data_IF_895490681995
#
_entry.id   IF_895490681995
#
_cell.length_a   1.000
_cell.length_b   1.000
_cell.length_c   1.000
_cell.angle_alpha   90.00
_cell.angle_beta   90.00
_cell.angle_gamma   90.00
#
_symmetry.space_group_name_H-M   'P 1'
#
loop_
_entity.id
_entity.type
_entity.pdbx_description
1 polymer ?
#
# COMPACT_ATOMS: atom_id res chain seq x y z
N UNK A 1 21.03 38.40 -49.91
CA UNK A 1 21.66 38.48 -48.29
C UNK A 1 19.84 39.03 -48.17
N UNK A 2 19.17 37.96 -48.00
CA UNK A 2 18.12 37.94 -47.93
C UNK A 2 17.14 36.58 -46.81
N UNK A 3 18.11 35.01 -46.86
CA UNK A 3 17.80 33.63 -46.63
C UNK A 3 17.88 33.20 -45.37
N UNK A 4 18.70 34.01 -44.48
CA UNK A 4 19.19 33.70 -43.04
C UNK A 4 18.02 34.06 -42.49
N UNK A 5 17.28 35.33 -42.63
CA UNK A 5 16.01 35.24 -41.25
C UNK A 5 14.42 34.50 -41.39
N UNK A 6 14.41 33.78 -42.82
CA UNK A 6 13.36 33.03 -42.43
C UNK A 6 13.28 31.33 -41.50
N UNK A 7 15.25 31.13 -41.84
CA UNK A 7 15.67 29.75 -41.15
C UNK A 7 15.26 29.99 -39.57
N UNK A 8 15.92 31.26 -39.16
CA UNK A 8 15.89 31.31 -37.59
C UNK A 8 14.27 31.29 -37.45
N UNK A 9 13.58 32.40 -38.05
CA UNK A 9 12.11 32.16 -37.13
C UNK A 9 11.58 30.70 -36.88
N UNK A 10 11.54 30.00 -38.12
CA UNK A 10 11.02 28.60 -37.94
C UNK A 10 11.37 27.85 -36.42
N UNK A 11 13.38 27.70 -36.53
CA UNK A 11 13.72 27.42 -34.85
C UNK A 11 13.30 28.05 -34.07
N UNK A 12 12.77 29.56 -34.08
CA UNK A 12 12.31 29.78 -32.59
C UNK A 12 11.24 29.66 -32.38
N UNK A 13 9.99 29.46 -33.33
CA UNK A 13 9.01 28.73 -32.91
C UNK A 13 9.03 27.40 -32.39
N UNK A 14 9.78 26.42 -33.22
CA UNK A 14 9.97 25.41 -32.85
C UNK A 14 10.39 25.39 -31.34
N UNK A 15 11.53 26.55 -30.63
CA UNK A 15 11.44 26.24 -29.16
C UNK A 15 10.46 26.40 -28.69
N UNK A 16 9.78 27.58 -29.13
CA UNK A 16 8.63 28.12 -27.79
C UNK A 16 7.55 27.01 -28.55
N UNK A 17 7.56 26.01 -29.27
CA UNK A 17 6.51 25.35 -28.82
C UNK A 17 7.25 23.95 -28.44
N UNK A 18 8.24 23.86 -28.15
CA UNK A 18 9.02 23.02 -27.47
C UNK A 18 8.96 22.92 -25.71
N UNK A 19 9.01 24.46 -25.59
CA UNK A 19 8.50 25.43 -24.20
C UNK A 19 7.61 25.10 -23.80
N UNK A 20 6.50 25.07 -24.66
CA UNK A 20 5.01 25.49 -24.21
C UNK A 20 4.33 24.01 -24.23
N UNK A 21 5.29 23.31 -24.67
CA UNK A 21 4.68 21.78 -24.67
C UNK A 21 5.49 21.30 -23.29
N UNK A 22 7.00 21.61 -22.95
CA UNK A 22 7.14 20.88 -21.71
C UNK A 22 6.43 21.78 -20.36
N UNK A 23 5.80 22.85 -20.42
CA UNK A 23 4.90 23.66 -19.75
C UNK A 23 3.55 22.79 -19.51
N UNK A 24 3.15 22.14 -20.46
CA UNK A 24 1.91 21.84 -20.49
C UNK A 24 1.30 20.37 -19.98
N UNK A 25 2.86 19.81 -20.14
CA UNK A 25 3.19 17.92 -19.31
C UNK A 25 3.33 18.51 -17.62
N UNK A 26 3.56 19.78 -17.61
CA UNK A 26 4.00 20.05 -16.05
C UNK A 26 2.94 20.62 -15.54
N UNK A 27 2.10 20.90 -16.75
CA UNK A 27 0.37 21.25 -15.85
C UNK A 27 -0.85 19.65 -15.62
N UNK A 28 -0.41 19.06 -16.68
CA UNK A 28 -1.08 17.92 -16.61
C UNK A 28 -1.03 16.78 -15.96
N UNK A 29 0.81 16.76 -15.40
CA UNK A 29 1.11 16.66 -14.02
C UNK A 29 0.43 17.13 -12.71
N UNK A 30 -1.00 18.05 -12.76
CA UNK A 30 -1.87 17.88 -11.07
C UNK A 30 -0.80 16.53 -10.91
N UNK A 31 -0.74 16.13 -9.43
CA UNK A 31 -0.43 15.16 -8.78
C UNK A 31 -2.06 14.54 -9.05
N UNK A 32 -2.14 13.08 -9.71
CA UNK A 32 -3.12 12.38 -9.64
C UNK A 32 -3.21 12.02 -8.18
N UNK A 33 -4.29 12.02 -7.47
CA UNK A 33 -4.08 11.57 -5.84
C UNK A 33 -4.44 10.61 -5.39
N UNK A 34 -3.24 9.85 -5.96
CA UNK A 34 -2.74 8.51 -4.63
C UNK A 34 -1.96 9.36 -4.09
N UNK A 35 -2.29 10.55 -3.00
CA UNK A 35 -1.71 10.97 -1.90
C UNK A 35 -1.82 9.65 -0.68
N UNK A 36 -0.51 9.28 -0.60
CA UNK A 36 0.04 8.20 0.05
C UNK A 36 -0.31 9.03 1.60
N UNK A 37 -1.54 8.58 2.17
CA UNK A 37 -1.81 9.53 3.47
C UNK A 37 -0.71 9.40 4.52
N UNK A 38 -0.48 10.09 5.90
CA UNK A 38 0.49 9.58 6.64
C UNK A 38 0.23 8.48 7.39
N UNK A 39 -1.39 7.95 7.35
CA UNK A 39 -1.92 6.85 7.62
C UNK A 39 -1.08 5.66 6.77
N UNK A 40 -1.44 5.72 5.54
CA UNK A 40 -0.57 4.40 4.73
C UNK A 40 0.99 4.12 4.80
N UNK A 41 1.72 5.22 5.36
CA UNK A 41 2.61 5.42 5.71
C UNK A 41 3.44 4.60 7.07
N UNK A 42 2.40 5.26 8.32
CA UNK A 42 2.45 4.51 9.34
C UNK A 42 2.28 3.07 9.36
N UNK A 43 1.09 2.34 8.54
CA UNK A 43 0.10 1.67 8.12
C UNK A 43 1.56 0.40 7.96
N UNK A 44 2.65 1.10 6.90
CA UNK A 44 3.52 0.43 6.10
C UNK A 44 4.71 -0.25 7.03
N UNK A 45 5.63 1.15 7.62
CA UNK A 45 5.91 1.21 8.67
C UNK A 45 5.84 -0.18 9.72
N UNK A 46 4.38 -0.10 10.47
CA UNK A 46 3.81 -0.84 11.54
C UNK A 46 3.81 -2.52 11.03
N UNK A 47 3.39 -2.36 9.78
CA UNK A 47 3.39 -3.90 8.91
C UNK A 47 4.69 -4.35 8.52
N UNK A 48 5.59 -3.84 8.53
CA UNK A 48 7.64 -4.11 7.89
C UNK A 48 7.85 -4.22 9.61
N UNK A 49 7.49 -3.67 10.67
CA UNK A 49 7.95 -3.72 12.26
C UNK A 49 7.70 -5.19 12.88
N UNK A 50 6.08 -5.53 12.27
CA UNK A 50 5.66 -6.85 12.70
C UNK A 50 6.17 -8.19 11.90
N UNK A 51 6.61 -7.65 10.67
CA UNK A 51 7.38 -8.85 9.93
C UNK A 51 8.79 -9.03 10.10
N UNK A 52 9.74 -7.56 10.46
CA UNK A 52 10.81 -8.30 11.30
C UNK A 52 10.64 -9.20 11.99
N UNK A 53 9.75 -8.64 13.50
CA UNK A 53 9.54 -9.36 14.39
C UNK A 53 9.54 -10.51 14.34
N UNK A 54 8.21 -11.12 13.59
CA UNK A 54 7.88 -12.38 13.15
C UNK A 54 8.92 -13.22 12.52
N UNK A 55 9.41 -12.83 11.51
CA UNK A 55 10.81 -13.10 10.89
C UNK A 55 12.14 -13.43 12.17
N UNK A 56 12.34 -12.83 12.82
CA UNK A 56 12.85 -13.32 13.69
C UNK A 56 12.88 -14.30 15.07
N UNK A 57 11.68 -14.16 15.48
CA UNK A 57 11.19 -15.30 16.18
C UNK A 57 11.40 -16.57 15.38
N UNK A 58 10.93 -16.67 14.17
CA UNK A 58 11.18 -17.97 13.04
C UNK A 58 12.53 -18.84 13.40
N UNK A 59 13.55 -17.30 13.08
CA UNK A 59 15.01 -17.85 12.65
C UNK A 59 15.72 -18.31 13.95
N UNK A 60 14.81 -17.61 15.07
CA UNK A 60 15.36 -17.92 16.14
C UNK A 60 15.50 -19.84 16.83
N UNK A 61 14.49 -20.53 16.08
CA UNK A 61 14.20 -21.47 16.01
C UNK A 61 14.28 -22.58 14.84
N UNK A 62 14.85 -21.79 13.68
CA UNK A 62 15.21 -22.54 12.31
C UNK A 62 16.42 -22.45 12.19
N UNK A 63 17.07 -23.64 11.26
CA UNK A 63 18.69 -23.75 11.21
C UNK A 63 17.89 -23.97 9.62
N UNK A 64 17.44 -23.80 8.68
CA UNK A 64 17.02 -24.24 7.45
C UNK A 64 16.73 -22.68 6.87
N UNK A 65 16.43 -22.79 5.00
CA UNK A 65 16.39 -21.31 4.60
C UNK A 65 14.55 -21.10 5.38
N UNK A 66 14.69 -19.78 5.56
CA UNK A 66 13.10 -19.57 5.85
C UNK A 66 12.50 -18.74 4.73
N UNK A 67 11.40 -18.95 4.05
CA UNK A 67 10.67 -18.07 3.01
C UNK A 67 9.38 -17.83 3.67
N UNK A 68 8.92 -16.78 3.63
CA UNK A 68 7.23 -16.52 4.83
C UNK A 68 6.69 -15.13 3.89
N UNK A 69 5.63 -14.80 3.75
CA UNK A 69 4.95 -13.80 3.53
C UNK A 69 4.27 -12.96 4.70
N UNK A 70 4.93 -12.02 4.92
CA UNK A 70 4.55 -11.34 6.42
C UNK A 70 2.85 -10.38 6.43
N UNK A 71 3.18 -10.08 5.00
CA UNK A 71 1.83 -9.38 4.99
C UNK A 71 0.70 -10.21 4.74
N UNK A 72 0.69 -11.25 4.58
CA UNK A 72 -0.45 -12.19 4.47
C UNK A 72 -0.62 -12.94 5.54
N UNK A 73 0.21 -13.08 6.51
CA UNK A 73 -0.03 -13.49 7.83
C UNK A 73 -0.53 -12.35 8.59
N UNK A 74 -0.36 -11.31 8.46
CA UNK A 74 -0.74 -9.93 9.27
C UNK A 74 -1.93 -9.59 8.69
N UNK A 75 -2.34 -9.69 7.51
CA UNK A 75 -3.81 -9.34 6.52
C UNK A 75 -4.70 -11.09 7.49
N UNK A 76 -4.47 -11.83 7.62
CA UNK A 76 -5.03 -13.29 8.61
C UNK A 76 -5.34 -12.70 9.80
N UNK A 77 -4.10 -11.76 10.21
CA UNK A 77 -4.51 -12.00 11.68
C UNK A 77 -5.39 -10.76 12.09
N UNK A 78 -4.78 -9.74 11.04
CA UNK A 78 -6.09 -8.01 11.32
C UNK A 78 -7.78 -8.59 10.91
N UNK A 79 -7.75 -10.00 9.77
CA UNK A 79 -9.29 -10.37 10.26
C UNK A 79 -9.70 -10.60 11.70
N UNK A 80 -8.77 -11.77 12.25
CA UNK A 80 -9.38 -12.32 13.19
C UNK A 80 -9.37 -10.81 14.52
N UNK A 81 -7.91 -10.47 14.63
CA UNK A 81 -8.12 -9.00 15.12
C UNK A 81 -9.81 -7.91 15.05
N UNK A 82 -9.80 -8.18 14.05
CA UNK A 82 -11.27 -7.62 13.97
C UNK A 82 -12.86 -8.10 14.30
N UNK A 83 -12.77 -9.40 14.66
CA UNK A 83 -13.69 -10.56 15.37
C UNK A 83 -13.39 -10.64 16.36
N UNK A 84 -12.23 -10.35 17.25
CA UNK A 84 -12.35 -10.24 18.35
C UNK A 84 -12.77 -9.14 19.08
N UNK A 85 -12.70 -8.90 20.49
CA UNK A 85 -13.30 -7.82 21.34
C UNK A 85 -12.31 -8.07 22.75
N UNK A 86 -12.50 -7.29 23.44
CA UNK A 86 -11.66 -6.71 24.76
C UNK A 86 -10.34 -6.75 24.63
N UNK A 87 -10.19 -7.86 25.71
CA UNK A 87 -8.70 -8.25 25.97
C UNK A 87 -7.84 -9.16 24.48
N UNK A 88 -8.16 -9.72 23.88
CA UNK A 88 -7.96 -10.55 23.05
C UNK A 88 -7.77 -10.05 21.70
N UNK A 89 -8.60 -8.81 21.55
CA UNK A 89 -8.75 -8.28 20.52
C UNK A 89 -7.32 -7.09 20.87
N UNK A 90 -7.01 -6.52 21.66
CA UNK A 90 -6.18 -5.33 22.58
C UNK A 90 -4.74 -6.51 22.04
N UNK A 91 -5.01 -7.36 22.90
CA UNK A 91 -3.53 -7.87 22.39
C UNK A 91 -3.02 -8.74 20.96
N UNK A 92 -4.40 -8.75 19.87
CA UNK A 92 -3.45 -9.42 18.22
C UNK A 92 -3.44 -7.63 18.07
N UNK A 93 -4.28 -6.82 18.18
CA UNK A 93 -3.62 -5.46 17.48
C UNK A 93 -2.26 -5.16 17.83
N UNK A 94 -1.89 -4.86 19.61
CA UNK A 94 -0.57 -4.77 19.84
C UNK A 94 0.67 -5.64 19.06
N UNK A 95 0.59 -6.96 18.72
CA UNK A 95 1.42 -7.86 17.89
C UNK A 95 1.50 -7.08 16.28
N UNK A 96 0.08 -6.92 15.91
CA UNK A 96 0.50 -6.29 14.81
C UNK A 96 0.74 -4.94 14.50
N UNK A 97 1.00 -4.31 15.68
CA UNK A 97 1.75 -2.69 15.96
C UNK A 97 0.66 -1.90 15.25
N UNK A 98 -0.35 -2.28 15.49
CA UNK A 98 -1.89 -0.81 15.12
C UNK A 98 -2.16 -0.59 16.40
N UNK A 99 -1.55 0.22 17.45
CA UNK A 99 -1.75 0.90 18.79
C UNK A 99 -1.81 2.07 18.31
N UNK A 100 -2.06 2.70 17.93
CA UNK A 100 -2.46 4.06 17.56
C UNK A 100 -3.93 4.14 17.03
N UNK A 101 -4.74 4.78 17.24
CA UNK A 101 -6.30 5.22 17.70
C UNK A 101 -6.57 5.26 16.40
N UNK A 102 -6.06 6.07 15.58
CA UNK A 102 -6.45 6.98 14.10
C UNK A 102 -5.94 5.45 13.05
N UNK A 103 -4.72 5.27 13.18
CA UNK A 103 -4.12 4.03 12.69
C UNK A 103 -5.02 2.92 12.43
N UNK A 104 -4.99 2.24 14.16
CA UNK A 104 -6.21 1.15 14.00
C UNK A 104 -7.44 1.44 13.82
N UNK A 105 -8.28 2.68 13.68
CA UNK A 105 -9.76 3.07 12.91
C UNK A 105 -9.32 2.76 11.50
N UNK A 106 -8.35 3.40 10.95
CA UNK A 106 -7.96 2.71 9.19
C UNK A 106 -7.60 1.67 8.94
N UNK A 107 -7.02 1.23 9.36
CA UNK A 107 -6.49 -0.39 9.20
C UNK A 107 -6.89 -1.15 8.10
N UNK A 108 -8.92 -0.98 8.63
CA UNK A 108 -9.32 -1.98 7.43
C UNK A 108 -9.79 -1.23 5.82
N UNK A 109 -9.69 -0.16 5.98
CA UNK A 109 -9.75 0.69 4.95
C UNK A 109 -8.78 0.61 4.10
N UNK A 110 -7.61 0.94 4.97
CA UNK A 110 -6.09 0.51 4.23
C UNK A 110 -5.90 -0.89 3.67
N UNK A 111 -6.26 -1.92 4.51
CA UNK A 111 -6.26 -3.23 3.74
C UNK A 111 -7.20 -3.35 2.05
N UNK A 112 -8.13 -2.82 2.48
CA UNK A 112 -9.88 -2.37 1.29
C UNK A 112 -8.82 -1.80 0.16
N UNK A 113 -7.90 -0.77 0.37
CA UNK A 113 -7.18 -0.01 -0.77
C UNK A 113 -6.07 -1.03 -0.96
N UNK A 114 -5.45 -2.05 -0.29
CA UNK A 114 -3.89 -2.41 -0.77
C UNK A 114 -4.70 -3.87 -1.55
N UNK A 115 -5.47 -4.62 -1.42
CA UNK A 115 -6.04 -5.75 -1.73
C UNK A 115 -7.11 -5.63 -3.07
N UNK A 116 -7.23 -4.32 -3.18
CA UNK A 116 -7.90 -3.71 -4.71
C UNK A 116 -6.71 -2.93 -5.45
N UNK A 117 -5.41 -2.62 -5.34
CA UNK A 117 -4.26 -2.52 -5.55
C UNK A 117 -3.89 -3.84 -6.21
N UNK A 118 -3.92 -4.59 -5.84
CA UNK A 118 -3.06 -6.26 -5.70
C UNK A 118 -4.22 -6.71 -6.75
N UNK A 119 -5.31 -6.74 -6.56
CA UNK A 119 -6.44 -7.16 -8.02
C UNK A 119 -5.91 -6.87 -9.26
N UNK A 120 -5.57 -5.87 -9.19
CA UNK A 120 -5.48 -4.88 -10.23
C UNK A 120 -3.93 -5.38 -10.80
N UNK A 121 -2.72 -6.05 -9.83
CA UNK A 121 -1.70 -6.63 -10.25
C UNK A 121 -1.00 -7.34 -10.81
N UNK A 122 -1.28 -7.49 -12.09
CA UNK A 122 -0.73 -9.44 -12.92
C UNK A 122 0.22 -9.92 -12.55
N UNK A 123 1.05 -9.53 -11.34
CA UNK A 123 2.08 -10.23 -11.41
C UNK A 123 2.20 -11.10 -9.32
N UNK A 124 1.33 -10.08 -8.79
CA UNK A 124 0.78 -10.49 -7.38
C UNK A 124 -1.00 -10.85 -7.64
N UNK A 125 -0.63 -12.27 -6.57
CA UNK A 125 -2.36 -12.36 -6.68
C UNK A 125 -2.69 -12.86 -5.31
N UNK A 126 -3.61 -12.44 -4.39
CA UNK A 126 -3.77 -12.27 -3.24
C UNK A 126 -5.67 -13.33 -3.05
N UNK A 127 -5.41 -13.95 -2.25
CA UNK A 127 -7.09 -14.09 -1.48
C UNK A 127 -6.69 -14.72 -0.70
N UNK A 128 -7.87 -14.59 0.63
CA UNK A 128 -8.06 -14.08 1.99
C UNK A 128 -9.50 -15.18 2.16
N UNK A 129 -9.97 -16.02 2.79
CA UNK A 129 -10.90 -16.97 2.77
C UNK A 129 -11.08 -17.25 4.74
N UNK A 130 -12.28 -17.03 5.12
CA UNK A 130 -12.65 -17.24 6.14
C UNK A 130 -13.23 -18.64 6.01
N UNK A 131 -13.33 -19.22 6.95
CA UNK A 131 -14.56 -21.34 6.81
C UNK A 131 -14.78 -20.68 8.20
N UNK A 132 -16.55 -20.86 8.38
CA UNK A 132 -17.31 -20.90 9.31
C UNK A 132 -17.89 -22.13 9.83
N UNK A 133 -17.83 -22.62 10.60
CA UNK A 133 -18.12 -24.19 11.52
C UNK A 133 -19.43 -24.10 11.35
N UNK A 134 -20.03 -25.45 10.94
CA UNK A 134 -21.44 -25.53 10.52
C UNK A 134 -22.65 -25.54 11.67
N UNK A 135 -23.26 -24.52 11.56
CA UNK A 135 -24.48 -24.62 12.73
C UNK A 135 -24.20 -22.82 13.35
N UNK A 136 -22.94 -22.31 13.24
CA UNK A 136 -22.44 -20.71 13.32
C UNK A 136 -22.74 -20.17 12.18
N UNK A 137 -23.46 -18.54 12.69
CA UNK A 137 -23.01 -17.30 11.69
C UNK A 137 -22.26 -16.40 12.24
N UNK A 138 -22.07 -15.52 11.12
CA UNK A 138 -20.93 -14.36 11.34
C UNK A 138 -21.81 -13.30 11.76
N UNK A 139 -21.53 -12.39 12.60
CA UNK A 139 -22.34 -11.42 13.29
C UNK A 139 -22.45 -10.11 12.24
N UNK A 140 -23.72 -9.95 11.82
CA UNK A 140 -24.00 -8.59 10.57
C UNK A 140 -23.43 -7.31 11.35
#
# INVERSE_FOLDING_TARGET
>A
MRDSFHDRGVHLLFLLAVLLNQIVISYQNEPSATMTSALDIQFSSKTNEFALELYKQIISSENKNVIISPFSISTCLSLAAFGAAGHTANEMFSVLKYTDGELKAAVAQIYGKVLKDFNANPTVKIANKVYVMNKYSVKA
#
